data_IF_350559277653
#
_entry.id   IF_350559277653
#
_cell.length_a   1.000
_cell.length_b   1.000
_cell.length_c   1.000
_cell.angle_alpha   90.00
_cell.angle_beta   90.00
_cell.angle_gamma   90.00
#
_symmetry.space_group_name_H-M   'P 1'
#
loop_
_entity.id
_entity.type
_entity.pdbx_description
1 polymer ?
#
# COMPACT_ATOMS: atom_id res chain seq x y z
N UNK A 1 -12.18 -10.37 -12.06
CA UNK A 1 -11.00 -10.58 -11.81
C UNK A 1 -10.43 -11.83 -10.87
N UNK A 2 -9.57 -12.57 -11.77
CA UNK A 2 -9.55 -14.07 -11.14
C UNK A 2 -8.89 -14.02 -9.90
N UNK A 3 -8.86 -14.82 -8.63
CA UNK A 3 -8.17 -14.97 -7.92
C UNK A 3 -8.70 -16.64 -7.59
N UNK A 4 -7.66 -17.28 -7.42
CA UNK A 4 -7.75 -18.73 -7.75
C UNK A 4 -6.92 -19.19 -6.13
N UNK A 5 -6.61 -18.25 -5.32
CA UNK A 5 -6.15 -18.45 -3.64
C UNK A 5 -6.56 -17.07 -2.92
N UNK A 6 -6.71 -17.13 -1.55
CA UNK A 6 -6.93 -16.10 -1.09
C UNK A 6 -6.07 -14.97 -0.31
N UNK A 7 -6.08 -13.44 -0.51
CA UNK A 7 -5.78 -12.58 -0.63
C UNK A 7 -5.07 -11.89 -1.66
N UNK A 8 -4.30 -11.10 -1.29
CA UNK A 8 -3.71 -10.23 -2.97
C UNK A 8 -1.97 -10.50 -3.19
N UNK A 9 -1.82 -10.88 -4.37
CA UNK A 9 -0.47 -11.00 -4.51
C UNK A 9 0.38 -10.12 -5.01
N UNK A 10 1.53 -10.19 -5.57
CA UNK A 10 2.19 -9.54 -6.41
C UNK A 10 1.76 -8.87 -7.55
N UNK A 11 1.17 -7.95 -7.68
CA UNK A 11 1.12 -6.87 -8.89
C UNK A 11 -0.31 -7.06 -9.46
N UNK A 12 -1.18 -7.70 -8.15
CA UNK A 12 -2.66 -7.56 -8.21
C UNK A 12 -2.93 -5.96 -8.46
N UNK A 13 -2.49 -5.28 -8.01
CA UNK A 13 -2.54 -3.51 -7.90
C UNK A 13 -2.53 -3.08 -9.15
N UNK A 14 -1.79 -3.60 -9.48
CA UNK A 14 -1.53 -3.12 -11.35
C UNK A 14 -2.82 -2.88 -12.10
N UNK A 15 -3.82 -3.92 -11.78
CA UNK A 15 -4.74 -3.77 -12.35
C UNK A 15 -5.83 -2.63 -12.04
N UNK A 16 -5.54 -1.93 -11.03
CA UNK A 16 -6.68 -0.90 -10.30
C UNK A 16 -5.86 0.81 -10.97
N UNK A 17 -4.38 0.79 -11.12
CA UNK A 17 -4.02 1.78 -11.89
C UNK A 17 -3.66 1.36 -13.47
N UNK A 18 -3.78 0.84 -14.00
CA UNK A 18 -3.77 0.64 -15.44
C UNK A 18 -4.55 -0.22 -16.48
N UNK A 19 -5.40 0.25 -17.38
CA UNK A 19 -6.27 -0.76 -18.08
C UNK A 19 -5.28 -1.99 -19.01
N UNK A 20 -4.72 -2.62 -18.26
CA UNK A 20 -4.32 -3.84 -18.97
C UNK A 20 -4.70 -5.03 -19.94
N UNK A 21 -4.83 -5.03 -21.12
CA UNK A 21 -5.47 -6.00 -21.92
C UNK A 21 -5.45 -7.24 -21.37
N UNK A 22 -4.26 -7.89 -20.77
CA UNK A 22 -4.40 -9.06 -19.59
C UNK A 22 -5.77 -9.22 -19.07
N UNK A 23 -6.02 -8.78 -18.73
CA UNK A 23 -7.29 -8.39 -18.11
C UNK A 23 -8.63 -8.40 -18.54
N UNK A 24 -9.40 -9.07 -19.34
CA UNK A 24 -10.04 -9.29 -20.30
C UNK A 24 -11.87 -8.94 -19.27
N UNK A 25 -11.89 -8.86 -18.52
CA UNK A 25 -12.81 -8.59 -17.70
C UNK A 25 -13.68 -7.49 -17.39
N UNK A 26 -13.88 -6.43 -17.55
CA UNK A 26 -15.06 -5.01 -17.29
C UNK A 26 -14.86 -5.25 -16.02
N UNK A 27 -14.47 -4.34 -15.13
CA UNK A 27 -14.19 -4.34 -13.51
C UNK A 27 -16.03 -4.42 -12.93
N UNK A 28 -16.33 -5.38 -11.84
CA UNK A 28 -17.57 -5.22 -11.46
C UNK A 28 -17.18 -3.58 -10.74
N UNK A 29 -18.57 -2.98 -9.32
CA UNK A 29 -18.93 -1.99 -9.40
C UNK A 29 -17.89 -2.04 -7.72
N UNK A 30 -17.32 -2.94 -7.74
CA UNK A 30 -16.29 -3.32 -6.15
C UNK A 30 -14.98 -2.87 -6.65
N UNK A 31 -14.60 -3.43 -7.98
CA UNK A 31 -13.37 -3.54 -8.32
C UNK A 31 -13.27 -1.93 -9.10
N UNK A 32 -14.30 -1.14 -9.84
CA UNK A 32 -14.86 -0.13 -10.26
C UNK A 32 -14.28 0.94 -9.09
N UNK A 33 -15.12 0.76 -7.44
CA UNK A 33 -14.72 1.33 -6.48
C UNK A 33 -12.96 1.51 -5.71
N UNK A 34 -12.58 0.35 -6.39
CA UNK A 34 -10.92 0.88 -5.69
C UNK A 34 -10.13 0.87 -6.95
N UNK A 35 -10.45 1.11 -8.16
CA UNK A 35 -9.84 1.82 -9.21
C UNK A 35 -9.97 3.55 -8.88
N UNK A 36 -11.06 3.74 -8.67
CA UNK A 36 -11.53 5.45 -8.30
C UNK A 36 -10.41 5.81 -7.19
N UNK A 37 -10.75 4.87 -5.91
CA UNK A 37 -10.01 4.83 -4.59
C UNK A 37 -8.33 5.11 -4.91
N UNK A 38 -7.73 4.09 -5.40
CA UNK A 38 -5.97 4.10 -6.19
C UNK A 38 -6.08 5.05 -6.93
N UNK A 39 -6.28 5.46 -8.12
CA UNK A 39 -6.02 6.41 -9.31
C UNK A 39 -6.22 7.96 -8.19
N UNK A 40 -7.65 7.98 -7.76
CA UNK A 40 -7.48 9.59 -6.95
C UNK A 40 -6.24 9.11 -5.79
N UNK A 41 -6.03 8.38 -5.52
CA UNK A 41 -4.46 8.22 -4.28
C UNK A 41 -3.74 8.80 -4.77
N UNK A 42 -3.17 7.90 -5.81
CA UNK A 42 -2.19 8.43 -6.49
C UNK A 42 -2.36 9.79 -7.17
N UNK A 43 -3.22 10.05 -7.79
CA UNK A 43 -3.48 11.57 -8.53
C UNK A 43 -3.00 12.84 -7.93
N UNK A 44 -3.60 12.50 -6.58
CA UNK A 44 -3.94 13.23 -5.83
C UNK A 44 -2.13 13.87 -5.16
N UNK A 45 -1.60 12.56 -4.85
CA UNK A 45 -0.22 12.59 -4.31
C UNK A 45 0.58 13.70 -5.62
N UNK A 46 0.97 12.95 -7.16
CA UNK A 46 1.74 13.74 -8.18
C UNK A 46 1.16 15.03 -7.83
N UNK A 47 -0.15 15.24 -7.69
CA UNK A 47 -0.48 16.97 -7.83
C UNK A 47 0.03 17.57 -6.29
N UNK A 48 0.11 16.66 -5.73
CA UNK A 48 0.19 17.59 -4.08
C UNK A 48 0.73 17.31 -3.38
N UNK A 49 1.63 16.09 -3.22
CA UNK A 49 2.83 15.30 -2.76
C UNK A 49 2.16 14.94 -1.38
N UNK A 50 0.64 15.26 -1.25
CA UNK A 50 -0.20 14.49 -0.16
C UNK A 50 -1.63 13.61 -0.96
N UNK A 51 -1.61 12.42 -1.02
CA UNK A 51 -2.55 11.78 -1.14
C UNK A 51 -3.89 11.71 -0.39
N UNK A 52 -4.40 12.68 -0.01
CA UNK A 52 -5.45 12.81 0.61
C UNK A 52 -5.81 14.20 1.10
N UNK A 53 -5.12 15.17 0.22
CA UNK A 53 -4.81 16.73 0.17
C UNK A 53 -6.48 17.47 1.09
N UNK A 54 -7.37 17.13 0.84
CA UNK A 54 -8.74 17.54 1.03
C UNK A 54 -9.30 16.87 2.60
N UNK A 55 -8.36 15.90 2.91
CA UNK A 55 -8.90 15.23 4.10
C UNK A 55 -10.15 14.14 3.82
N UNK A 56 -10.85 13.82 4.64
CA UNK A 56 -11.72 12.63 4.24
C UNK A 56 -13.48 12.89 3.53
N UNK A 57 -13.43 12.31 2.92
CA UNK A 57 -14.64 12.62 1.67
C UNK A 57 -15.80 10.94 1.73
N UNK A 58 -16.43 11.30 0.75
CA UNK A 58 -17.11 9.58 0.52
C UNK A 58 -16.25 8.59 0.13
N UNK A 59 -15.76 8.55 -0.94
CA UNK A 59 -14.92 7.89 -1.42
C UNK A 59 -13.36 7.00 -0.36
N UNK A 60 -13.05 8.34 -0.09
CA UNK A 60 -11.45 8.41 1.07
C UNK A 60 -12.48 8.77 2.48
N UNK A 61 -12.57 7.96 3.42
CA UNK A 61 -13.48 8.20 4.21
C UNK A 61 -12.32 8.79 5.30
N UNK A 62 -10.79 8.28 5.18
CA UNK A 62 -10.16 8.37 6.26
C UNK A 62 -9.11 9.26 5.54
N UNK A 63 -8.66 10.00 5.95
CA UNK A 63 -7.12 10.71 6.19
C UNK A 63 -5.70 9.72 6.06
N UNK A 64 -4.86 9.80 5.22
CA UNK A 64 -3.62 9.24 5.48
C UNK A 64 -2.58 9.86 5.70
N UNK A 65 -2.36 10.01 6.86
CA UNK A 65 -1.29 10.99 7.97
C UNK A 65 0.25 10.21 7.29
N UNK A 66 1.09 11.30 6.92
CA UNK A 66 2.54 10.59 7.25
C UNK A 66 3.26 9.84 7.86
N UNK A 67 4.50 8.98 7.66
CA UNK A 67 4.85 8.64 8.52
C UNK A 67 6.49 9.32 9.26
N UNK A 68 5.73 10.11 10.41
CA UNK A 68 7.09 10.62 11.03
C UNK A 68 7.57 10.48 12.16
N UNK A 69 8.88 10.29 12.12
CA UNK A 69 9.69 10.17 13.64
C UNK A 69 9.55 8.50 13.40
N UNK A 70 8.90 7.78 14.60
CA UNK A 70 8.71 6.69 15.21
C UNK A 70 7.35 6.27 14.50
N UNK A 71 6.33 6.95 14.41
CA UNK A 71 5.25 6.53 14.08
C UNK A 71 5.35 5.84 12.73
N UNK A 72 4.87 4.57 12.29
CA UNK A 72 4.27 4.14 11.30
C UNK A 72 3.05 3.60 10.73
N UNK A 73 1.98 4.94 10.47
CA UNK A 73 1.12 4.47 9.80
C UNK A 73 0.83 3.88 8.51
N UNK A 74 -0.15 2.99 8.31
CA UNK A 74 -0.20 2.82 7.07
C UNK A 74 -2.00 2.86 6.45
N UNK A 75 -2.21 3.26 5.56
CA UNK A 75 -3.37 3.04 4.88
C UNK A 75 -3.52 1.52 4.09
N UNK A 76 -4.32 0.72 4.59
CA UNK A 76 -4.81 -0.27 4.48
C UNK A 76 -5.95 -0.18 3.28
N UNK A 77 -5.52 -0.69 2.29
CA UNK A 77 -6.36 -0.57 1.19
C UNK A 77 -7.44 -1.96 1.03
N UNK A 78 -8.54 -1.94 1.48
CA UNK A 78 -9.46 -3.03 1.72
C UNK A 78 -10.66 -2.25 1.97
N UNK A 79 -11.85 -3.04 1.76
CA UNK A 79 -13.40 -2.78 2.34
C UNK A 79 -13.60 -2.68 3.82
N UNK A 80 -13.79 -2.02 4.89
CA UNK A 80 -13.30 -0.86 4.81
C UNK A 80 -11.86 -0.16 4.67
N UNK A 81 -11.86 0.96 3.86
CA UNK A 81 -10.42 1.68 4.00
C UNK A 81 -10.39 2.31 5.64
N UNK A 82 -8.86 1.83 5.61
CA UNK A 82 -8.62 2.30 7.16
C UNK A 82 -7.50 2.41 7.20
N UNK A 83 -7.04 3.37 8.22
CA UNK A 83 -5.60 3.99 8.74
C UNK A 83 -4.83 3.16 9.79
N UNK A 84 -4.21 2.57 9.85
CA UNK A 84 -3.58 1.55 10.80
C UNK A 84 -2.12 1.50 10.54
N UNK A 85 -1.64 0.80 12.12
CA UNK A 85 -0.49 1.18 12.70
C UNK A 85 0.30 -0.04 12.63
N UNK A 86 2.28 0.32 12.38
CA UNK A 86 3.17 -0.63 12.92
C UNK A 86 2.52 -2.24 11.68
N UNK A 87 2.47 -1.97 10.76
CA UNK A 87 2.48 -3.22 10.16
C UNK A 87 3.17 -4.65 9.97
N UNK A 88 3.39 -5.46 10.14
CA UNK A 88 3.83 -6.53 10.17
C UNK A 88 5.09 -6.37 11.68
N UNK A 89 4.74 -5.61 12.62
CA UNK A 89 5.45 -5.24 13.78
C UNK A 89 6.40 -5.96 14.15
N UNK A 90 6.64 -7.55 15.02
CA UNK A 90 6.84 -8.47 15.66
C UNK A 90 7.68 -8.89 14.35
N UNK A 91 7.48 -9.05 13.09
CA UNK A 91 8.71 -9.16 12.33
C UNK A 91 9.74 -8.35 11.69
N UNK A 92 9.29 -7.21 11.65
CA UNK A 92 9.81 -5.89 11.48
C UNK A 92 11.24 -5.63 12.63
N UNK A 93 10.63 -5.87 13.58
CA UNK A 93 11.83 -6.01 15.09
C UNK A 93 12.32 -6.99 14.89
N UNK A 94 12.41 -8.30 14.39
CA UNK A 94 12.66 -9.59 14.30
C UNK A 94 13.36 -9.18 13.64
N UNK A 95 13.45 -8.75 12.46
CA UNK A 95 14.38 -8.78 11.14
C UNK A 95 15.57 -7.12 11.28
N UNK A 96 15.03 -6.27 12.42
CA UNK A 96 15.70 -5.74 12.45
C UNK A 96 16.97 -5.88 13.89
N UNK A 97 16.57 -6.58 14.67
CA UNK A 97 17.46 -7.43 15.70
C UNK A 97 18.71 -8.24 14.63
N UNK A 98 18.33 -9.05 14.32
CA UNK A 98 18.58 -9.95 13.30
C UNK A 98 19.85 -9.47 12.78
N UNK A 99 19.67 -8.23 11.63
CA UNK A 99 20.34 -7.95 10.98
C UNK A 99 21.12 -7.00 11.73
N UNK A 100 21.05 -6.33 12.76
CA UNK A 100 22.17 -5.74 14.00
C UNK A 100 23.15 -7.16 14.53
N UNK A 101 22.50 -7.90 14.94
CA UNK A 101 23.50 -9.53 15.45
C UNK A 101 24.70 -9.38 15.08
N UNK A 102 23.96 -9.83 13.54
CA UNK A 102 24.61 -10.70 12.41
C UNK A 102 25.54 -9.96 11.13
N UNK A 103 25.28 -8.57 11.63
CA UNK A 103 26.19 -7.55 10.33
C UNK A 103 27.34 -8.16 9.67
N UNK A 104 28.46 -8.68 10.83
CA UNK A 104 29.48 -9.29 10.68
C UNK A 104 29.21 -10.69 9.06
N UNK A 105 28.00 -10.99 8.82
CA UNK A 105 27.72 -12.16 8.58
C UNK A 105 26.89 -11.82 6.97
N UNK A 106 26.58 -10.71 6.53
CA UNK A 106 25.61 -9.53 6.22
C UNK A 106 26.76 -9.55 4.46
N UNK A 107 27.06 -10.60 3.80
CA UNK A 107 27.71 -10.74 2.02
C UNK A 107 27.20 -9.69 0.97
N UNK A 108 27.56 -8.87 0.93
CA UNK A 108 27.11 -7.75 0.01
C UNK A 108 26.74 -6.41 0.29
N UNK A 109 27.08 -6.20 1.31
CA UNK A 109 26.57 -4.50 2.24
C UNK A 109 28.25 -4.12 1.52
N UNK A 110 28.14 -3.34 0.54
CA UNK A 110 29.59 -2.36 0.09
C UNK A 110 29.41 -1.39 1.33
N UNK A 111 30.70 -1.21 2.25
CA UNK A 111 30.98 0.35 2.74
C UNK A 111 30.17 1.30 1.76
N UNK A 112 29.67 2.17 2.19
CA UNK A 112 28.92 3.46 1.56
C UNK A 112 30.14 4.02 2.55
#
# INVERSE_FOLDING_TARGET
MMNTTDGSLHGDDMGYLWNADILPEEPNAADQKMIDIITKLYTDFAKYGNPTPSGPTDLIPVKWEPAVGEQRPYLLIDEPLSLEHRLFNERMVFWDVYYKLHADKVKGRGTL
#
